data_IF_994396455064
#
_entry.id   IF_994396455064
#
_cell.length_a   1.000
_cell.length_b   1.000
_cell.length_c   1.000
_cell.angle_alpha   90.00
_cell.angle_beta   90.00
_cell.angle_gamma   90.00
#
_symmetry.space_group_name_H-M   'P 1'
#
loop_
_entity.id
_entity.type
_entity.pdbx_description
1 polymer ?
#
# COMPACT_ATOMS: atom_id res chain seq x y z
N UNK A 1 -40.81 -23.60 -3.59
CA UNK A 1 -42.01 -22.61 -2.79
C UNK A 1 -41.36 -22.41 -0.83
N UNK A 2 -40.33 -21.34 -0.97
CA UNK A 2 -39.63 -20.81 0.11
C UNK A 2 -40.96 -19.79 0.35
N UNK A 3 -41.25 -19.65 1.78
CA UNK A 3 -42.21 -18.54 1.82
C UNK A 3 -41.20 -17.89 2.51
N UNK A 4 -41.51 -16.36 1.42
CA UNK A 4 -40.95 -14.98 2.35
C UNK A 4 -41.43 -14.35 3.36
N UNK A 5 -40.80 -14.29 4.28
CA UNK A 5 -41.01 -13.47 5.62
C UNK A 5 -41.14 -12.54 5.53
N UNK A 6 -42.60 -11.99 5.78
CA UNK A 6 -42.70 -10.34 5.75
C UNK A 6 -41.50 -9.45 6.95
N UNK A 7 -41.03 -8.51 6.47
CA UNK A 7 -39.90 -7.56 7.43
C UNK A 7 -40.42 -6.74 8.99
N UNK A 8 -40.31 -7.19 9.35
CA UNK A 8 -40.60 -6.43 10.65
C UNK A 8 -39.45 -5.42 11.12
N UNK A 9 -39.91 -4.02 10.80
CA UNK A 9 -38.61 -3.11 11.56
C UNK A 9 -39.01 -3.17 13.05
N UNK A 10 -37.92 -3.56 13.48
CA UNK A 10 -37.80 -3.67 14.69
C UNK A 10 -36.26 -2.25 15.28
N UNK A 11 -36.50 -1.27 15.96
CA UNK A 11 -35.38 -0.55 16.41
C UNK A 11 -34.42 -1.04 17.40
N UNK A 12 -33.27 -0.73 17.24
CA UNK A 12 -31.90 -0.67 18.30
C UNK A 12 -31.22 -1.96 18.07
N UNK A 13 -30.30 -1.67 17.47
CA UNK A 13 -28.86 -2.24 17.25
C UNK A 13 -28.81 -3.49 16.68
N UNK A 14 -29.62 -4.48 16.84
CA UNK A 14 -30.10 -5.70 16.31
C UNK A 14 -31.03 -6.10 14.87
N UNK A 15 -29.90 -5.76 13.72
CA UNK A 15 -30.70 -6.04 13.06
C UNK A 15 -30.23 -7.11 12.26
N UNK A 16 -31.03 -8.61 12.32
CA UNK A 16 -31.01 -9.91 11.90
C UNK A 16 -30.70 -9.82 10.30
N UNK A 17 -29.99 -10.27 10.23
CA UNK A 17 -29.97 -10.84 8.55
C UNK A 17 -30.62 -12.31 8.51
N UNK A 18 -31.55 -11.51 7.51
CA UNK A 18 -33.01 -12.57 7.15
C UNK A 18 -32.25 -12.98 5.59
N UNK A 19 -32.88 -14.24 5.11
CA UNK A 19 -32.62 -14.92 3.63
C UNK A 19 -33.30 -13.71 2.76
N UNK A 20 -32.96 -13.12 2.17
CA UNK A 20 -33.73 -12.30 0.75
C UNK A 20 -33.51 -13.17 -0.29
N UNK A 21 -34.55 -12.78 -1.19
CA UNK A 21 -34.55 -13.47 -2.36
C UNK A 21 -33.22 -12.90 -3.58
N UNK A 22 -32.91 -13.88 -4.48
CA UNK A 22 -31.94 -13.39 -5.24
C UNK A 22 -31.87 -12.46 -6.02
N UNK A 23 -30.65 -11.04 -6.08
CA UNK A 23 -31.17 -10.02 -6.96
C UNK A 23 -31.73 -10.51 -8.52
N UNK A 24 -31.07 -11.84 -9.16
CA UNK A 24 -31.37 -12.34 -10.22
C UNK A 24 -33.11 -12.75 -10.70
N UNK A 25 -33.32 -13.47 -9.81
CA UNK A 25 -35.00 -13.74 -9.36
C UNK A 25 -35.70 -12.54 -9.28
N UNK A 26 -36.03 -11.66 -9.17
CA UNK A 26 -36.66 -10.36 -9.21
C UNK A 26 -36.39 -9.39 -10.31
N UNK A 27 -38.15 -8.75 -10.61
CA UNK A 27 -37.90 -7.63 -11.79
C UNK A 27 -36.77 -6.87 -12.10
N UNK A 28 -36.90 -6.44 -13.17
CA UNK A 28 -35.30 -6.18 -13.38
C UNK A 28 -35.88 -4.37 -12.68
N UNK A 29 -36.88 -4.19 -12.22
CA UNK A 29 -37.21 -3.23 -11.92
C UNK A 29 -37.10 -2.57 -9.99
N UNK A 30 -37.26 -3.94 -9.58
CA UNK A 30 -37.28 -4.23 -7.98
C UNK A 30 -35.87 -4.12 -7.37
N UNK A 31 -34.42 -4.68 -8.71
CA UNK A 31 -33.03 -5.01 -8.36
C UNK A 31 -32.77 -3.85 -7.76
N UNK A 32 -32.80 -2.39 -7.92
CA UNK A 32 -32.22 -1.24 -7.14
C UNK A 32 -32.46 -1.68 -5.67
N UNK A 33 -34.12 -1.80 -5.66
CA UNK A 33 -34.55 -1.25 -4.11
C UNK A 33 -34.13 -2.96 -3.16
N UNK A 34 -34.18 -3.97 -3.98
CA UNK A 34 -33.60 -4.80 -3.53
C UNK A 34 -32.10 -5.15 -2.79
N UNK A 35 -31.66 -4.60 -4.33
CA UNK A 35 -29.60 -3.96 -3.68
C UNK A 35 -29.58 -3.32 -2.91
N UNK A 36 -30.34 -2.20 -2.16
CA UNK A 36 -30.50 -1.45 -0.93
C UNK A 36 -30.02 -2.12 -0.22
N UNK A 37 -31.83 -3.12 0.14
CA UNK A 37 -32.08 -3.53 1.11
C UNK A 37 -30.80 -4.55 1.87
N UNK A 38 -30.34 -5.33 0.97
CA UNK A 38 -29.24 -6.11 1.19
C UNK A 38 -28.32 -5.46 1.93
N UNK A 39 -27.71 -4.23 0.99
CA UNK A 39 -26.43 -2.93 1.94
C UNK A 39 -26.44 -3.04 3.47
N UNK A 40 -28.09 -3.06 3.19
CA UNK A 40 -27.97 -2.61 5.00
C UNK A 40 -28.06 -3.34 6.03
N UNK A 41 -28.68 -4.93 5.18
CA UNK A 41 -28.49 -5.97 6.26
C UNK A 41 -26.97 -6.65 6.91
N UNK A 42 -26.33 -6.15 5.20
CA UNK A 42 -24.82 -6.12 5.72
C UNK A 42 -23.74 -5.50 6.24
N UNK A 43 -24.57 -4.19 6.70
CA UNK A 43 -24.02 -3.56 7.90
C UNK A 43 -24.75 -4.16 9.29
N UNK A 44 -24.65 -5.16 9.44
CA UNK A 44 -24.72 -6.10 10.77
C UNK A 44 -23.13 -6.53 10.74
N UNK A 45 -22.66 -6.09 12.38
CA UNK A 45 -21.18 -7.00 12.37
C UNK A 45 -21.31 -7.85 13.61
N UNK A 46 -20.61 -9.00 12.79
CA UNK A 46 -20.50 -10.63 14.31
C UNK A 46 -19.48 -10.42 14.85
N UNK A 47 -19.13 -10.71 15.55
CA UNK A 47 -18.04 -11.17 16.67
C UNK A 47 -17.43 -12.41 16.35
N UNK A 48 -16.82 -12.89 15.58
CA UNK A 48 -16.07 -13.46 15.27
C UNK A 48 -15.13 -14.89 16.31
N UNK A 49 -14.58 -13.88 17.42
CA UNK A 49 -13.32 -14.34 18.85
C UNK A 49 -14.66 -15.38 19.27
N UNK A 50 -15.79 -15.35 18.89
CA UNK A 50 -17.04 -16.44 19.27
C UNK A 50 -17.17 -17.72 18.20
N UNK A 51 -16.11 -18.42 18.01
CA UNK A 51 -16.67 -19.09 16.94
C UNK A 51 -18.39 -19.93 17.07
N UNK A 52 -18.83 -19.77 17.86
CA UNK A 52 -19.80 -20.78 18.21
C UNK A 52 -21.18 -20.16 17.80
N UNK A 53 -21.25 -18.72 18.07
CA UNK A 53 -22.12 -18.12 17.83
C UNK A 53 -22.81 -17.55 16.20
N UNK A 54 -23.78 -17.20 16.62
CA UNK A 54 -24.58 -16.80 15.06
C UNK A 54 -24.32 -17.33 14.21
N UNK A 55 -23.51 -18.67 13.74
CA UNK A 55 -23.49 -19.47 12.54
C UNK A 55 -24.23 -19.11 11.61
N UNK A 56 -25.33 -19.31 11.94
CA UNK A 56 -25.92 -18.96 10.45
C UNK A 56 -26.69 -17.85 10.05
N UNK A 57 -26.82 -16.99 11.43
CA UNK A 57 -26.28 -15.64 10.39
C UNK A 57 -25.56 -14.95 9.72
N UNK A 58 -23.80 -15.44 10.52
CA UNK A 58 -22.87 -15.16 9.78
C UNK A 58 -22.79 -15.85 8.22
N UNK A 59 -23.17 -16.99 8.53
CA UNK A 59 -23.26 -17.41 6.98
C UNK A 59 -24.41 -16.85 5.90
N UNK A 60 -25.52 -16.64 6.46
CA UNK A 60 -26.42 -15.46 5.75
C UNK A 60 -25.55 -14.71 5.02
N UNK A 61 -25.09 -13.59 6.18
CA UNK A 61 -24.11 -12.82 5.72
C UNK A 61 -23.52 -12.62 4.39
N UNK A 62 -22.29 -13.86 4.74
CA UNK A 62 -21.33 -14.05 3.82
C UNK A 62 -21.95 -14.60 2.49
N UNK A 63 -23.17 -15.40 2.18
CA UNK A 63 -23.79 -15.71 0.94
C UNK A 63 -24.50 -14.12 0.33
N UNK A 64 -25.19 -13.31 0.99
CA UNK A 64 -25.37 -12.12 0.61
C UNK A 64 -24.32 -11.75 0.06
N UNK A 65 -22.84 -11.04 0.77
CA UNK A 65 -22.18 -10.34 0.35
C UNK A 65 -21.41 -11.33 -0.83
N UNK A 66 -21.30 -12.57 -1.23
CA UNK A 66 -21.13 -13.25 -2.22
C UNK A 66 -22.02 -12.52 -3.65
N UNK A 67 -23.59 -12.87 -3.00
CA UNK A 67 -24.22 -12.23 -4.39
C UNK A 67 -24.39 -10.78 -4.81
N UNK A 68 -23.95 -9.78 -3.33
CA UNK A 68 -23.47 -8.39 -4.08
C UNK A 68 -22.18 -8.42 -4.53
N UNK A 69 -21.33 -9.28 -4.57
CA UNK A 69 -20.11 -8.87 -5.49
C UNK A 69 -20.03 -9.48 -7.03
N UNK A 70 -20.98 -11.09 -7.23
CA UNK A 70 -21.58 -11.09 -8.19
C UNK A 70 -22.32 -10.15 -9.10
N UNK A 71 -23.42 -9.54 -8.46
CA UNK A 71 -24.56 -8.80 -8.87
C UNK A 71 -23.59 -7.17 -9.70
N UNK A 72 -22.81 -6.74 -8.47
CA UNK A 72 -22.16 -5.73 -9.31
C UNK A 72 -21.11 -5.66 -10.30
N UNK A 73 -20.64 -7.11 -10.18
CA UNK A 73 -19.61 -7.35 -10.97
C UNK A 73 -20.15 -7.94 -13.13
N UNK A 74 -21.43 -8.33 -12.91
CA UNK A 74 -22.29 -8.52 -14.36
C UNK A 74 -23.44 -7.73 -14.05
N UNK A 75 -24.14 -7.11 -13.28
CA UNK A 75 -25.31 -6.28 -13.34
C UNK A 75 -25.03 -4.90 -13.96
N UNK A 76 -25.89 -3.96 -15.17
CA UNK A 76 -25.99 -2.84 -15.47
C UNK A 76 -26.76 -1.83 -14.64
N UNK A 77 -26.43 -1.01 -14.33
CA UNK A 77 -27.94 0.46 -13.88
C UNK A 77 -27.73 0.04 -12.61
N UNK A 78 -27.47 -0.26 -11.68
CA UNK A 78 -27.35 -0.57 -10.15
C UNK A 78 -27.06 0.72 -9.24
N UNK A 79 -26.16 1.22 -9.96
CA UNK A 79 -25.60 2.52 -9.80
C UNK A 79 -26.42 4.06 -9.62
N UNK A 80 -27.60 4.10 -8.89
CA UNK A 80 -28.98 5.06 -8.52
C UNK A 80 -27.93 6.29 -8.03
N UNK A 81 -28.03 7.29 -7.55
CA UNK A 81 -27.33 8.36 -6.56
C UNK A 81 -27.52 8.06 -5.42
N UNK A 82 -28.55 7.07 -5.08
CA UNK A 82 -28.95 6.50 -3.57
C UNK A 82 -28.20 4.87 -2.89
N UNK A 83 -27.66 4.86 -4.18
CA UNK A 83 -26.83 3.78 -3.78
C UNK A 83 -25.34 3.78 -3.29
N UNK A 84 -24.97 4.89 -3.87
CA UNK A 84 -23.66 5.49 -3.52
C UNK A 84 -23.26 5.91 -1.44
N UNK A 85 -24.34 6.40 -1.10
CA UNK A 85 -23.86 6.30 0.69
C UNK A 85 -24.42 5.11 1.12
N UNK A 86 -25.14 4.31 0.71
CA UNK A 86 -25.28 3.04 1.41
C UNK A 86 -24.37 2.20 1.08
N UNK A 87 -23.62 2.13 0.17
CA UNK A 87 -22.22 1.16 -0.46
C UNK A 87 -21.30 1.97 0.30
N UNK A 88 -20.89 3.03 0.62
CA UNK A 88 -19.93 3.95 1.44
C UNK A 88 -20.13 3.67 2.93
N UNK A 89 -21.29 3.71 3.33
CA UNK A 89 -22.02 3.32 4.57
C UNK A 89 -21.52 1.57 5.23
N UNK A 90 -21.75 0.58 3.98
CA UNK A 90 -22.29 -0.34 4.55
C UNK A 90 -20.47 -1.12 4.51
N UNK A 91 -19.88 -0.41 3.91
CA UNK A 91 -18.43 -0.12 3.84
C UNK A 91 -17.69 -0.26 5.15
N UNK A 92 -18.21 1.61 5.49
CA UNK A 92 -17.40 1.80 6.50
C UNK A 92 -17.54 1.02 8.10
N UNK A 93 -18.86 0.83 8.10
CA UNK A 93 -19.32 -0.17 9.20
C UNK A 93 -18.36 -1.17 9.54
N UNK A 94 -18.09 -1.87 8.09
CA UNK A 94 -17.51 -2.73 8.14
C UNK A 94 -16.11 -2.97 8.29
N UNK A 95 -15.26 -1.95 7.78
CA UNK A 95 -13.78 -1.81 7.57
C UNK A 95 -13.32 -1.60 8.94
N UNK A 96 -13.41 -0.19 9.34
CA UNK A 96 -13.00 1.03 9.79
C UNK A 96 -13.28 0.22 11.42
N UNK A 97 -12.17 0.29 12.14
CA UNK A 97 -12.17 -0.73 13.81
C UNK A 97 -11.16 -0.35 13.74
N UNK A 98 -11.34 -0.17 15.68
CA UNK A 98 -9.66 -0.45 15.96
C UNK A 98 -8.98 -1.54 15.78
N UNK A 99 -7.66 -1.61 15.56
CA UNK A 99 -7.14 -2.51 15.19
C UNK A 99 -6.78 -3.27 16.56
N UNK A 100 -6.82 -5.21 17.13
CA UNK A 100 -6.19 -5.78 18.22
C UNK A 100 -5.00 -4.55 18.29
N UNK A 101 -4.16 -4.57 19.61
CA UNK A 101 -3.15 -4.49 19.94
C UNK A 101 -2.15 -5.04 20.23
N UNK A 102 -0.44 -4.75 19.38
CA UNK A 102 0.10 -5.97 19.62
C UNK A 102 0.54 -6.70 20.61
N UNK A 103 0.92 -7.73 20.46
CA UNK A 103 0.96 -8.81 21.80
C UNK A 103 2.61 -8.55 21.87
N UNK A 104 3.81 -7.98 21.47
CA UNK A 104 5.20 -8.09 21.49
C UNK A 104 5.42 -6.57 21.73
N UNK A 105 5.66 -6.26 22.99
CA UNK A 105 6.78 -5.46 23.70
C UNK A 105 8.04 -5.66 22.73
N UNK A 106 8.77 -6.72 22.28
CA UNK A 106 9.89 -6.62 21.95
C UNK A 106 9.93 -7.15 19.96
N UNK A 107 9.55 -6.29 19.44
CA UNK A 107 8.62 -6.26 17.93
C UNK A 107 10.07 -6.56 16.87
N UNK A 108 9.85 -7.79 16.79
CA UNK A 108 10.87 -8.60 15.67
C UNK A 108 9.97 -8.90 13.90
N UNK A 109 10.33 -7.78 13.34
CA UNK A 109 9.97 -7.92 12.29
C UNK A 109 10.03 -8.90 11.48
N UNK A 110 11.20 -9.65 11.61
CA UNK A 110 11.39 -10.98 10.40
C UNK A 110 11.10 -12.18 10.88
N UNK A 111 10.83 -12.31 12.70
CA UNK A 111 10.37 -13.02 13.31
C UNK A 111 9.09 -13.54 14.16
N UNK A 112 8.25 -12.49 14.29
CA UNK A 112 6.58 -12.22 14.39
C UNK A 112 5.56 -13.22 13.58
N UNK A 113 4.79 -13.94 13.76
CA UNK A 113 4.05 -14.41 13.05
C UNK A 113 2.95 -13.75 12.87
N UNK A 114 2.14 -13.30 11.72
CA UNK A 114 1.13 -12.28 11.79
C UNK A 114 -0.05 -12.72 12.23
N UNK A 115 -0.82 -11.84 13.00
CA UNK A 115 -2.03 -12.34 13.39
C UNK A 115 -3.05 -12.26 12.07
N UNK A 116 -3.56 -13.17 12.59
CA UNK A 116 -4.82 -13.00 11.36
C UNK A 116 -6.25 -12.90 11.66
N UNK A 117 -6.24 -11.40 10.75
CA UNK A 117 -8.12 -11.15 11.00
C UNK A 117 -9.30 -12.59 11.35
N UNK A 118 -9.71 -12.56 12.62
CA UNK A 118 -11.04 -13.28 12.65
C UNK A 118 -12.03 -12.99 11.97
N UNK A 119 -12.53 -12.22 11.78
CA UNK A 119 -13.67 -11.35 10.81
C UNK A 119 -13.31 -11.70 9.01
N UNK A 120 -12.10 -12.23 8.70
CA UNK A 120 -11.40 -12.35 7.62
C UNK A 120 -12.63 -12.87 6.09
N UNK A 121 -13.35 -13.86 6.57
CA UNK A 121 -14.63 -14.35 5.51
C UNK A 121 -15.58 -13.30 5.69
N UNK A 122 -16.09 -12.43 6.00
CA UNK A 122 -16.69 -11.40 5.89
C UNK A 122 -15.67 -10.02 5.57
N UNK A 123 -15.25 -9.90 5.94
CA UNK A 123 -14.04 -8.65 5.47
C UNK A 123 -13.22 -8.81 4.04
N UNK A 124 -13.30 -9.91 3.46
CA UNK A 124 -12.57 -10.17 1.86
C UNK A 124 -13.52 -10.10 1.25
N UNK A 125 -15.19 -10.31 1.18
CA UNK A 125 -15.93 -9.89 0.08
C UNK A 125 -16.54 -8.36 0.55
N UNK A 126 -16.30 -8.02 1.17
CA UNK A 126 -16.58 -6.42 1.67
C UNK A 126 -15.33 -5.54 0.84
N UNK A 127 -14.34 -5.84 0.96
CA UNK A 127 -12.94 -5.18 0.46
C UNK A 127 -13.27 -5.81 -1.41
N UNK A 128 -13.39 -6.63 -1.77
CA UNK A 128 -13.86 -7.51 -3.08
C UNK A 128 -15.04 -6.27 -3.66
N UNK A 129 -16.11 -6.41 -2.84
CA UNK A 129 -17.15 -5.53 -3.02
C UNK A 129 -16.80 -4.04 -3.46
N UNK A 130 -15.86 -3.84 -2.53
CA UNK A 130 -15.64 -2.39 -2.84
C UNK A 130 -14.72 -2.07 -3.84
N UNK A 131 -13.39 -2.61 -3.86
CA UNK A 131 -13.25 -2.86 -5.51
C UNK A 131 -13.80 -2.90 -6.64
N UNK A 132 -14.53 -4.20 -6.47
CA UNK A 132 -15.56 -4.16 -7.90
C UNK A 132 -16.35 -2.97 -8.13
N UNK A 133 -17.03 -1.92 -6.95
CA UNK A 133 -17.69 -0.77 -7.03
C UNK A 133 -16.70 0.44 -7.24
N UNK A 134 -15.96 0.37 -7.09
CA UNK A 134 -14.91 1.29 -7.59
C UNK A 134 -14.34 1.58 -8.77
N UNK A 135 -13.90 0.32 -9.20
CA UNK A 135 -13.75 -0.54 -11.10
C UNK A 135 -14.78 -0.24 -12.13
N UNK A 136 -15.74 -0.38 -11.48
CA UNK A 136 -17.28 -0.22 -12.00
C UNK A 136 -16.97 0.95 -13.08
N UNK A 137 -17.62 0.53 -14.76
CA UNK A 137 -17.71 1.84 -15.68
C UNK A 137 -18.32 2.90 -15.36
N UNK A 138 -19.87 2.65 -14.59
CA UNK A 138 -20.66 3.29 -14.44
C UNK A 138 -20.60 4.11 -13.25
N UNK A 139 -19.46 4.22 -12.72
CA UNK A 139 -19.25 4.51 -11.20
C UNK A 139 -18.77 6.47 -11.94
N UNK A 140 -19.15 6.92 -10.87
CA UNK A 140 -19.15 8.71 -11.64
C UNK A 140 -18.60 9.39 -9.84
N UNK A 141 -16.93 9.51 -10.36
CA UNK A 141 -16.42 10.34 -8.94
C UNK A 141 -16.79 11.62 -8.51
N UNK A 142 -18.61 12.22 -9.07
CA UNK A 142 -18.52 13.39 -9.13
C UNK A 142 -19.36 13.04 -7.55
N UNK A 143 -19.94 12.33 -7.90
CA UNK A 143 -21.60 11.93 -6.86
C UNK A 143 -20.44 11.82 -5.40
N UNK A 144 -19.67 10.07 -5.89
CA UNK A 144 -18.89 9.55 -4.55
C UNK A 144 -17.93 10.72 -4.00
N UNK A 145 -17.62 11.57 -4.32
CA UNK A 145 -16.73 12.40 -3.24
C UNK A 145 -17.61 13.25 -2.54
N UNK A 146 -18.60 13.20 -2.36
CA UNK A 146 -19.80 13.49 -1.06
C UNK A 146 -19.37 12.80 0.11
N UNK A 147 -19.14 11.36 -0.25
CA UNK A 147 -19.03 10.34 1.08
C UNK A 147 -17.74 9.66 1.17
N UNK A 148 -16.86 9.71 -0.07
CA UNK A 148 -15.64 9.12 -0.12
C UNK A 148 -14.84 10.83 0.21
N UNK A 149 -14.53 11.49 1.04
CA UNK A 149 -13.77 12.38 1.94
C UNK A 149 -12.49 12.21 2.76
N UNK A 150 -11.77 13.55 3.04
CA UNK A 150 -10.52 13.26 3.84
C UNK A 150 -10.74 12.27 4.76
N UNK A 151 -11.86 12.74 5.73
CA UNK A 151 -12.39 11.59 6.29
C UNK A 151 -11.91 9.98 6.35
N UNK A 152 -12.74 9.78 4.98
CA UNK A 152 -12.80 8.69 4.80
C UNK A 152 -11.50 8.28 4.54
N UNK A 153 -10.57 8.83 3.67
CA UNK A 153 -9.23 8.60 3.68
C UNK A 153 -8.43 8.37 5.16
N UNK A 154 -8.73 9.30 5.45
CA UNK A 154 -8.01 9.18 6.83
C UNK A 154 -7.82 7.78 8.04
N UNK A 155 -9.46 6.82 7.56
CA UNK A 155 -9.84 6.02 8.35
C UNK A 155 -9.59 4.74 7.70
N UNK A 156 -9.02 4.85 6.34
CA UNK A 156 -8.64 3.98 5.44
C UNK A 156 -7.08 4.05 5.96
N UNK A 157 -6.36 4.94 6.07
CA UNK A 157 -5.19 5.17 6.33
C UNK A 157 -4.57 3.97 7.45
N UNK A 158 -5.40 4.53 8.16
CA UNK A 158 -4.82 3.69 9.64
C UNK A 158 -5.36 2.60 9.70
N UNK A 159 -5.89 1.74 8.53
CA UNK A 159 -5.57 -0.01 8.60
C UNK A 159 -4.39 -0.51 7.97
N UNK A 160 -3.78 0.29 7.39
CA UNK A 160 -2.78 0.18 6.80
C UNK A 160 -1.58 -0.57 7.82
N UNK A 161 -1.99 -0.08 8.88
CA UNK A 161 -1.27 -1.20 10.52
C UNK A 161 -1.72 -2.39 10.70
N UNK A 162 -3.12 -2.51 10.00
CA UNK A 162 -3.11 -4.14 10.11
C UNK A 162 -1.77 -5.27 10.12
N UNK A 163 -2.28 -6.21 11.37
CA UNK A 163 -0.75 -7.38 10.84
C UNK A 163 -1.25 -8.24 9.81
N UNK A 164 -2.56 -8.32 9.23
CA UNK A 164 -2.76 -9.40 8.41
C UNK A 164 -2.25 -8.89 7.05
N UNK A 165 -1.64 -9.95 5.96
CA UNK A 165 -1.20 -8.99 5.28
C UNK A 165 -2.33 -9.05 3.79
N UNK A 166 -3.08 -10.12 4.27
CA UNK A 166 -4.03 -10.12 3.23
C UNK A 166 -5.19 -8.38 3.02
N UNK A 167 -5.23 -8.07 4.26
CA UNK A 167 -6.12 -6.99 4.29
C UNK A 167 -5.29 -5.55 3.71
N UNK A 168 -3.54 -5.98 4.08
CA UNK A 168 -3.10 -4.76 3.35
C UNK A 168 -3.20 -4.75 1.88
N UNK A 169 -2.88 -5.91 1.78
CA UNK A 169 -2.91 -5.88 -0.31
C UNK A 169 -4.54 -5.44 -0.80
N UNK A 170 -5.44 -5.77 -0.35
CA UNK A 170 -6.68 -5.06 -0.50
C UNK A 170 -7.01 -3.60 -0.25
N UNK A 171 -6.48 -2.93 0.80
CA UNK A 171 -6.30 -1.74 1.07
C UNK A 171 -5.47 -0.98 0.04
N UNK A 172 -4.04 -1.56 0.42
CA UNK A 172 -3.41 -0.80 -1.30
C UNK A 172 -4.38 -1.00 -2.61
N UNK A 173 -4.77 -1.72 -2.84
CA UNK A 173 -5.29 -1.55 -4.60
C UNK A 173 -6.69 -0.59 -4.07
N UNK A 174 -7.38 -0.85 -3.09
CA UNK A 174 -8.27 0.26 -2.66
C UNK A 174 -8.10 1.49 -2.69
N UNK A 175 -6.86 2.05 -1.86
CA UNK A 175 -6.33 3.59 -1.68
C UNK A 175 -5.75 3.84 -3.04
N UNK A 176 -5.02 2.99 -3.87
CA UNK A 176 -4.58 3.25 -5.40
C UNK A 176 -5.68 3.54 -6.35
N UNK A 177 -7.14 2.87 -5.88
CA UNK A 177 -8.06 3.18 -7.31
C UNK A 177 -8.55 5.15 -6.88
N UNK A 178 -8.51 4.33 -5.78
CA UNK A 178 -9.18 6.16 -4.95
C UNK A 178 -8.06 7.35 -5.48
N UNK A 179 -7.18 6.89 -5.05
CA UNK A 179 -5.95 8.15 -5.46
C UNK A 179 -6.66 8.60 -7.11
N UNK A 180 -6.06 7.17 -8.01
CA UNK A 180 -6.26 7.68 -9.61
C UNK A 180 -8.01 8.48 -9.90
N UNK A 181 -8.92 8.07 -9.23
CA UNK A 181 -10.47 8.47 -9.39
C UNK A 181 -10.46 9.79 -9.28
N UNK A 182 -10.13 10.53 -7.61
CA UNK A 182 -10.65 11.33 -7.37
C UNK A 182 -9.00 12.35 -6.73
N UNK A 183 -8.80 13.00 -7.83
CA UNK A 183 -8.04 14.36 -7.89
C UNK A 183 -7.91 14.90 -7.22
N UNK A 184 -8.94 15.31 -6.60
CA UNK A 184 -9.03 16.28 -5.09
C UNK A 184 -8.56 16.04 -4.02
N UNK A 185 -8.63 14.50 -3.67
CA UNK A 185 -7.87 13.60 -2.81
C UNK A 185 -6.40 13.47 -2.96
N UNK A 186 -5.36 13.45 -3.62
CA UNK A 186 -4.28 13.56 -4.25
C UNK A 186 -3.34 14.15 -3.19
N UNK A 187 -3.72 15.12 -3.36
CA UNK A 187 -2.70 15.88 -2.12
C UNK A 187 -2.95 15.45 -1.22
N UNK A 188 -3.93 15.62 -0.61
CA UNK A 188 -4.23 15.22 0.86
C UNK A 188 -3.95 13.71 1.21
N UNK A 189 -3.99 12.66 0.06
CA UNK A 189 -3.53 11.09 0.30
C UNK A 189 -1.82 11.49 0.59
N UNK A 190 -1.03 11.94 -0.32
CA UNK A 190 0.62 12.41 -0.09
C UNK A 190 0.87 12.63 0.88
N UNK A 191 0.07 13.73 1.67
CA UNK A 191 0.32 14.38 3.06
C UNK A 191 0.13 12.99 4.09
N UNK A 192 -0.89 12.78 3.93
CA UNK A 192 -1.19 11.69 5.12
C UNK A 192 0.01 10.16 5.29
N UNK A 193 0.23 9.49 3.97
CA UNK A 193 1.30 9.04 3.70
C UNK A 193 3.24 9.66 4.03
N UNK A 194 3.07 10.98 3.92
CA UNK A 194 4.17 11.26 4.52
C UNK A 194 4.34 11.60 5.60
N UNK A 195 3.31 12.12 6.28
CA UNK A 195 3.06 12.30 7.93
C UNK A 195 3.16 10.27 8.67
N UNK A 196 2.60 9.42 8.22
CA UNK A 196 2.81 8.34 8.71
C UNK A 196 4.56 7.64 8.25
N UNK A 197 4.96 7.91 7.59
CA UNK A 197 6.28 7.86 6.85
C UNK A 197 7.11 8.65 7.88
N UNK A 198 7.09 9.68 8.39
CA UNK A 198 7.94 10.48 9.31
C UNK A 198 8.02 10.21 10.63
N UNK A 199 6.90 9.81 11.23
CA UNK A 199 5.83 9.30 12.71
C UNK A 199 6.78 7.80 12.57
N UNK A 200 7.10 7.05 11.39
CA UNK A 200 7.24 6.06 11.47
C UNK A 200 9.10 6.03 11.90
N UNK A 201 10.10 7.06 11.01
CA UNK A 201 11.11 6.88 11.04
C UNK A 201 11.63 7.75 12.38
N UNK A 202 11.17 8.48 12.95
CA UNK A 202 11.19 9.58 14.06
C UNK A 202 10.89 9.37 15.28
N UNK A 203 9.96 8.81 15.16
CA UNK A 203 8.97 8.65 16.66
C UNK A 203 8.75 7.23 16.90
N UNK A 204 8.30 6.41 16.34
CA UNK A 204 7.90 4.91 16.69
C UNK A 204 8.43 3.56 15.98
N UNK A 205 9.40 3.78 14.76
CA UNK A 205 9.91 2.56 13.83
C UNK A 205 9.16 1.20 13.79
N UNK A 206 7.94 1.20 14.21
CA UNK A 206 6.61 0.39 13.82
C UNK A 206 5.48 0.98 12.97
N UNK A 207 5.62 0.35 12.04
CA UNK A 207 4.10 0.21 11.39
C UNK A 207 4.11 -0.73 10.08
N UNK A 208 2.61 -1.85 10.29
CA UNK A 208 3.05 -3.07 9.57
C UNK A 208 3.33 -3.01 7.35
N UNK A 209 2.15 -1.48 7.38
CA UNK A 209 2.22 -1.13 5.94
C UNK A 209 2.72 -0.27 5.13
N UNK A 210 4.42 -0.55 5.36
CA UNK A 210 5.23 0.30 4.57
C UNK A 210 5.61 0.03 3.36
N UNK A 211 5.77 -0.85 3.19
CA UNK A 211 5.92 -1.63 1.67
C UNK A 211 5.02 -1.59 0.75
N UNK A 212 3.33 -2.00 1.01
CA UNK A 212 2.08 -1.40 0.19
C UNK A 212 1.98 0.02 0.42
N UNK A 213 2.30 0.98 0.87
CA UNK A 213 2.24 2.44 0.77
C UNK A 213 4.01 3.11 -0.36
N UNK A 214 4.78 2.21 -0.42
CA UNK A 214 5.48 2.44 -1.23
C UNK A 214 5.28 1.70 -2.49
N UNK A 215 4.83 0.75 -2.44
CA UNK A 215 4.04 0.46 -4.02
C UNK A 215 3.34 1.19 -4.56
N UNK A 216 2.58 1.37 -4.03
CA UNK A 216 1.12 2.52 -4.49
C UNK A 216 2.42 4.08 -4.92
N UNK A 217 3.07 4.46 -3.71
CA UNK A 217 3.74 5.77 -3.83
C UNK A 217 4.55 5.50 -5.64
N UNK A 218 5.32 4.35 -5.69
CA UNK A 218 6.26 3.96 -6.87
C UNK A 218 5.58 4.33 -8.53
N UNK A 219 3.90 3.83 -7.93
CA UNK A 219 2.99 4.27 -8.96
C UNK A 219 2.73 5.64 -9.25
N UNK A 220 2.16 6.30 -8.00
CA UNK A 220 2.08 7.75 -8.09
C UNK A 220 3.76 8.37 -8.36
N UNK A 221 4.17 8.13 -8.33
CA UNK A 221 6.00 8.46 -8.67
C UNK A 221 6.45 8.69 -10.27
N UNK A 222 5.69 7.63 -10.68
CA UNK A 222 5.73 7.34 -12.37
C UNK A 222 4.92 8.19 -13.14
N UNK A 223 4.01 8.32 -12.50
CA UNK A 223 3.08 9.59 -13.40
C UNK A 223 3.00 11.15 -12.67
N UNK A 224 4.11 11.20 -12.26
CA UNK A 224 4.56 12.41 -11.84
C UNK A 224 4.81 13.72 -13.36
N UNK A 225 4.19 14.56 -13.50
CA UNK A 225 4.52 15.35 -14.44
C UNK A 225 5.77 16.16 -14.56
N UNK A 226 6.48 16.24 -15.58
CA UNK A 226 7.61 17.35 -15.69
C UNK A 226 7.77 18.54 -15.98
N UNK A 227 8.32 19.62 -15.43
CA UNK A 227 8.97 19.06 -14.34
C UNK A 227 9.17 18.94 -12.89
N UNK A 228 9.70 18.01 -12.15
CA UNK A 228 9.39 17.63 -10.78
C UNK A 228 8.87 19.06 -9.76
N UNK A 229 7.18 19.25 -8.84
CA UNK A 229 7.06 19.96 -7.76
C UNK A 229 8.12 20.04 -6.59
N UNK A 230 8.84 20.90 -6.00
CA UNK A 230 9.63 20.96 -5.10
C UNK A 230 8.75 20.18 -3.92
N UNK A 231 7.73 20.40 -3.68
CA UNK A 231 7.22 19.17 -2.91
C UNK A 231 7.78 17.88 -2.82
N UNK A 232 7.70 17.10 -4.17
CA UNK A 232 7.94 15.54 -4.36
C UNK A 232 9.89 15.73 -4.42
N UNK A 233 10.27 17.05 -5.04
CA UNK A 233 12.28 16.45 -4.09
C UNK A 233 12.33 16.54 -2.87
N UNK A 234 11.37 17.43 -1.84
CA UNK A 234 11.48 17.42 -0.58
C UNK A 234 11.20 16.28 -0.25
N UNK A 235 10.25 15.79 -0.58
CA UNK A 235 9.64 14.22 -0.13
C UNK A 235 10.75 12.73 -0.35
N UNK A 236 11.37 12.66 -1.16
CA UNK A 236 12.19 12.44 -1.84
C UNK A 236 13.60 12.46 -0.61
N UNK A 237 14.01 13.97 -0.45
CA UNK A 237 14.85 14.10 1.00
C UNK A 237 14.68 13.76 2.25
N UNK A 238 13.18 13.98 2.35
CA UNK A 238 13.12 14.15 3.77
C UNK A 238 12.83 12.67 4.26
N UNK A 239 12.39 12.17 3.29
CA UNK A 239 11.57 11.01 3.77
C UNK A 239 11.81 10.14 2.77
N UNK A 240 11.90 9.48 2.45
CA UNK A 240 12.21 8.39 1.35
C UNK A 240 14.14 7.89 1.77
N UNK A 241 14.62 9.04 1.37
CA UNK A 241 16.08 8.49 2.05
C UNK A 241 16.65 8.38 3.61
N UNK A 242 15.66 9.04 4.42
CA UNK A 242 15.57 8.07 5.75
C UNK A 242 15.15 7.11 6.08
N UNK A 243 13.99 6.45 5.05
CA UNK A 243 13.40 5.45 5.56
C UNK A 243 14.74 4.30 5.21
N UNK A 244 15.79 4.54 5.18
CA UNK A 244 16.58 3.19 5.51
C UNK A 244 17.40 3.35 6.29
N UNK A 245 17.18 4.56 7.47
CA UNK A 245 17.62 3.88 8.65
C UNK A 245 17.41 2.73 9.31
N UNK A 246 15.80 2.86 9.16
CA UNK A 246 15.26 1.87 10.03
C UNK A 246 15.96 0.61 9.88
N UNK A 247 15.88 0.12 11.55
CA UNK A 247 15.81 -1.90 11.49
C UNK A 247 14.78 -2.64 10.65
N UNK A 248 13.76 -2.67 10.61
CA UNK A 248 13.06 -3.26 9.48
C UNK A 248 13.02 -3.31 8.14
N UNK A 249 13.94 -2.37 7.51
CA UNK A 249 14.30 -2.01 5.87
C UNK A 249 14.54 -3.42 5.08
N UNK A 250 14.72 -4.51 5.63
CA UNK A 250 14.39 -5.82 4.99
C UNK A 250 13.18 -6.20 4.57
N UNK A 251 12.22 -5.61 5.36
CA UNK A 251 10.74 -5.65 4.92
C UNK A 251 10.18 -4.90 3.71
N UNK A 252 11.14 -3.82 3.13
CA UNK A 252 10.03 -2.91 2.17
C UNK A 252 10.92 -2.37 1.42
N UNK A 253 12.38 -2.77 1.34
CA UNK A 253 13.68 -1.82 0.90
C UNK A 253 13.37 -2.22 -0.84
N UNK A 254 12.82 -3.43 -1.32
CA UNK A 254 12.78 -3.71 -2.76
C UNK A 254 11.88 -2.43 -3.64
N UNK A 255 10.86 -2.18 -2.52
CA UNK A 255 9.96 -1.50 -2.58
C UNK A 255 10.45 0.48 -2.75
N UNK A 256 11.11 0.28 -1.32
CA UNK A 256 11.97 2.09 -1.45
C UNK A 256 13.27 1.97 -2.48
N UNK A 257 13.52 1.01 -2.94
CA UNK A 257 14.83 1.34 -4.06
C UNK A 257 13.74 1.76 -5.18
N UNK A 258 12.94 0.88 -5.46
CA UNK A 258 12.16 1.47 -7.02
C UNK A 258 11.64 2.49 -6.53
N UNK A 259 11.09 3.05 -5.55
CA UNK A 259 10.90 4.73 -5.88
C UNK A 259 11.88 5.65 -6.15
N UNK A 260 13.20 5.28 -5.13
CA UNK A 260 14.02 6.52 -5.62
C UNK A 260 14.89 5.82 -7.05
N UNK A 261 14.45 4.67 -7.49
CA UNK A 261 14.75 4.76 -9.02
C UNK A 261 14.03 5.62 -10.00
N UNK A 262 12.86 5.43 -9.79
CA UNK A 262 11.55 5.82 -10.39
C UNK A 262 12.06 7.53 -10.70
N UNK A 263 12.62 8.05 -9.05
CA UNK A 263 12.86 9.87 -8.99
C UNK A 263 13.79 9.99 -10.20
N UNK A 264 14.67 9.14 -10.13
CA UNK A 264 15.74 9.45 -10.91
C UNK A 264 15.72 9.46 -12.63
N UNK A 265 14.76 8.29 -12.68
CA UNK A 265 14.36 8.30 -14.13
C UNK A 265 13.75 9.62 -14.57
N UNK A 266 12.42 9.98 -13.72
CA UNK A 266 12.28 11.63 -13.57
C UNK A 266 13.27 12.75 -13.96
N UNK A 267 14.12 13.28 -13.36
CA UNK A 267 14.86 13.83 -13.25
C UNK A 267 16.37 13.43 -12.29
N UNK A 268 17.46 13.01 -13.13
CA UNK A 268 18.76 12.89 -13.51
C UNK A 268 19.91 13.83 -12.21
N UNK A 269 18.99 15.03 -12.21
CA UNK A 269 20.05 15.88 -11.20
C UNK A 269 19.83 15.49 -9.66
N UNK A 270 18.68 14.81 -9.40
CA UNK A 270 18.77 14.43 -8.32
C UNK A 270 19.58 13.20 -7.88
N UNK A 271 20.61 12.04 -8.84
CA UNK A 271 20.94 11.45 -8.25
C UNK A 271 21.93 11.80 -7.46
N UNK A 272 22.88 12.70 -7.67
CA UNK A 272 24.10 13.65 -6.65
C UNK A 272 23.54 13.68 -5.19
N UNK A 273 22.50 14.12 -4.60
CA UNK A 273 21.62 13.84 -3.35
C UNK A 273 21.34 13.03 -3.07
N UNK A 274 21.11 11.40 -3.62
CA UNK A 274 20.25 10.29 -3.42
C UNK A 274 21.58 9.74 -3.02
N UNK A 275 22.73 9.84 -4.02
CA UNK A 275 23.89 8.58 -3.30
C UNK A 275 24.63 9.17 -2.58
N UNK A 276 24.40 11.13 -2.08
CA UNK A 276 25.04 11.29 -0.76
C UNK A 276 23.95 11.05 0.29
N UNK A 277 22.98 10.99 0.40
CA UNK A 277 22.16 10.30 1.36
C UNK A 277 22.47 8.95 1.72
N UNK A 278 22.67 8.17 0.61
CA UNK A 278 22.54 6.75 1.18
C UNK A 278 24.12 6.46 1.65
N UNK A 279 25.04 6.89 0.98
CA UNK A 279 26.35 6.98 1.73
C UNK A 279 26.20 7.38 3.17
N UNK A 280 26.14 8.38 3.51
CA UNK A 280 25.37 9.38 4.82
C UNK A 280 25.05 7.88 5.77
N UNK A 281 23.97 7.50 5.15
CA UNK A 281 23.12 6.68 5.72
C UNK A 281 24.01 4.86 5.89
N UNK A 282 24.75 4.79 5.48
CA UNK A 282 25.87 3.39 5.27
C UNK A 282 25.85 2.91 6.59
N UNK A 283 25.18 1.41 6.23
CA UNK A 283 25.35 0.29 7.68
C UNK A 283 26.41 0.68 7.97
N UNK A 284 26.80 0.27 8.92
CA UNK A 284 28.26 -0.26 9.97
C UNK A 284 28.47 -1.59 10.62
N UNK A 285 27.13 -1.82 11.33
CA UNK A 285 26.70 -2.87 11.69
C UNK A 285 25.64 -4.02 11.15
N UNK A 286 25.55 -3.81 10.83
CA UNK A 286 24.39 -5.03 9.72
C UNK A 286 25.13 -5.58 8.48
N UNK A 287 25.54 -6.23 8.14
CA UNK A 287 26.28 -6.68 7.21
C UNK A 287 24.90 -7.28 6.11
N UNK A 288 23.72 -7.76 6.18
CA UNK A 288 22.54 -7.63 5.26
C UNK A 288 22.09 -6.23 4.92
N UNK A 289 22.13 -5.26 5.92
CA UNK A 289 21.75 -4.06 5.04
C UNK A 289 22.87 -3.57 4.25
N UNK A 290 24.15 -3.64 4.33
CA UNK A 290 25.21 -3.28 3.67
C UNK A 290 24.76 -4.26 2.01
N UNK A 291 24.45 -5.04 1.83
CA UNK A 291 24.15 -5.94 0.62
C UNK A 291 23.04 -5.47 -0.40
N UNK A 292 22.14 -5.27 0.93
CA UNK A 292 20.79 -4.38 0.26
C UNK A 292 21.25 -3.12 -0.32
N UNK A 293 21.82 -2.02 0.32
CA UNK A 293 22.70 -0.85 -0.30
C UNK A 293 23.19 -1.11 -1.53
N UNK A 294 23.91 -2.05 -1.76
CA UNK A 294 24.91 -2.08 -2.36
C UNK A 294 23.88 -3.10 -3.85
N UNK A 295 22.71 -3.71 -3.55
CA UNK A 295 21.97 -3.85 -4.89
C UNK A 295 21.15 -2.77 -5.33
N UNK A 296 20.73 -1.72 -4.42
CA UNK A 296 19.95 -0.62 -4.79
C UNK A 296 21.08 0.37 -5.15
N UNK A 297 22.05 0.70 -5.19
CA UNK A 297 23.11 1.47 -5.55
C UNK A 297 23.74 0.63 -6.65
N UNK A 298 23.62 -0.39 -7.31
CA UNK A 298 23.68 -1.16 -8.48
C UNK A 298 22.12 -0.68 -9.77
N UNK A 299 21.34 -0.86 -8.94
CA UNK A 299 20.07 0.11 -10.09
C UNK A 299 19.91 1.50 -9.95
N UNK A 300 20.85 1.98 -8.67
CA UNK A 300 21.36 3.69 -9.13
C UNK A 300 21.67 3.60 -10.23
N UNK A 301 23.57 2.98 -10.40
CA UNK A 301 23.85 3.10 -11.74
C UNK A 301 23.68 2.68 -12.93
N UNK A 302 22.59 2.13 -12.71
CA UNK A 302 22.46 1.30 -14.10
C UNK A 302 21.62 2.53 -14.96
N UNK A 303 20.85 3.71 -14.13
CA UNK A 303 20.23 4.38 -14.92
C UNK A 303 20.60 6.05 -14.68
N UNK A 304 22.20 5.66 -14.38
CA UNK A 304 22.75 6.86 -13.83
C UNK A 304 22.82 7.84 -15.27
N UNK A 305 23.14 9.24 -15.52
CA UNK A 305 24.07 9.86 -16.54
C UNK A 305 25.18 9.97 -16.48
N UNK A 306 26.63 9.78 -17.43
CA UNK A 306 27.79 9.98 -17.02
C UNK A 306 27.94 10.99 -16.38
N UNK A 307 27.23 12.07 -16.75
CA UNK A 307 27.53 13.70 -16.28
C UNK A 307 27.44 13.59 -14.51
N UNK A 308 26.32 12.47 -14.32
CA UNK A 308 26.39 13.19 -12.71
C UNK A 308 27.20 11.89 -12.12
N UNK A 309 27.36 11.25 -12.72
CA UNK A 309 28.53 10.03 -12.52
C UNK A 309 29.87 10.30 -12.04
N UNK A 310 30.35 11.28 -12.31
CA UNK A 310 31.52 12.09 -12.27
C UNK A 310 31.34 12.69 -10.71
N UNK A 311 30.27 13.33 -10.82
CA UNK A 311 29.99 14.16 -8.99
C UNK A 311 30.11 13.47 -8.23
N UNK A 312 29.60 12.11 -8.23
CA UNK A 312 29.46 10.92 -6.66
C UNK A 312 31.18 9.99 -7.11
N UNK A 313 31.60 9.71 -8.01
CA UNK A 313 32.69 8.86 -8.50
C UNK A 313 33.30 8.64 -7.05
N UNK A 314 33.75 9.65 -6.64
CA UNK A 314 35.17 10.07 -5.60
C UNK A 314 34.70 9.43 -4.19
N UNK A 315 33.31 9.79 -3.79
CA UNK A 315 32.95 9.45 -2.32
C UNK A 315 32.16 7.70 -2.91
N UNK A 316 31.76 7.46 -4.08
CA UNK A 316 31.29 6.14 -3.88
C UNK A 316 32.35 4.97 -4.14
N UNK A 317 33.40 5.44 -5.05
CA UNK A 317 34.20 4.60 -4.92
C UNK A 317 35.66 4.31 -3.55
N UNK A 318 34.87 5.69 -2.73
CA UNK A 318 36.22 5.56 -1.37
C UNK A 318 35.11 4.29 -0.50
N UNK A 319 33.81 4.04 -0.84
CA UNK A 319 32.71 3.35 -0.29
C UNK A 319 33.35 1.83 -0.69
N UNK A 320 32.97 1.92 -2.05
CA UNK A 320 33.06 0.39 -3.15
C UNK A 320 34.53 -0.10 -2.24
N UNK A 321 35.56 0.42 -2.41
CA UNK A 321 37.05 0.22 -1.59
C UNK A 321 37.35 -0.54 -0.47
N UNK A 322 36.23 -0.08 0.94
CA UNK A 322 36.03 -0.73 1.67
C UNK A 322 35.06 -1.50 1.77
N UNK A 323 34.00 -1.72 0.93
CA UNK A 323 32.96 -2.95 1.04
C UNK A 323 33.71 -3.87 0.40
N UNK A 324 34.73 -3.93 -0.66
CA UNK A 324 35.72 -4.92 -2.00
C UNK A 324 36.33 -5.48 -0.58
N UNK A 325 36.86 -4.70 0.52
CA UNK A 325 37.31 -5.37 1.49
C UNK A 325 37.34 -5.85 2.53
N UNK A 326 35.96 -5.69 2.72
CA UNK A 326 34.86 -6.30 3.81
C UNK A 326 35.73 -7.66 4.12
N UNK A 327 35.62 -8.12 5.44
CA UNK A 327 36.02 -9.02 6.15
C UNK A 327 34.97 -10.39 5.47
N UNK A 328 33.41 -9.96 5.44
CA UNK A 328 31.74 -10.27 5.04
C UNK A 328 31.99 -10.86 3.91
N UNK A 329 31.94 -11.93 3.10
CA UNK A 329 31.93 -12.67 2.01
C UNK A 329 30.94 -12.20 1.27
N UNK A 330 29.14 -12.18 1.78
CA UNK A 330 28.42 -11.46 1.43
C UNK A 330 28.42 -10.13 0.43
N UNK A 331 29.30 -9.69 1.50
CA UNK A 331 29.37 -7.95 1.31
C UNK A 331 30.44 -7.67 -0.14
N UNK A 332 31.64 -8.58 0.32
CA UNK A 332 32.93 -8.60 -1.29
C UNK A 332 32.48 -9.24 -2.29
N UNK A 333 31.42 -10.07 -1.99
CA UNK A 333 30.73 -10.97 -3.60
C UNK A 333 30.01 -9.77 -3.99
N UNK A 334 28.98 -9.14 -3.51
CA UNK A 334 28.09 -8.33 -4.08
C UNK A 334 28.90 -7.40 -4.68
N UNK A 335 29.93 -6.54 -4.10
CA UNK A 335 30.11 -5.30 -5.02
C UNK A 335 31.26 -5.59 -6.14
N UNK A 336 32.30 -7.21 -5.59
CA UNK A 336 32.67 -7.58 -7.02
C UNK A 336 31.66 -7.91 -8.28
N UNK A 337 30.63 -8.24 -8.13
CA UNK A 337 29.63 -8.79 -8.84
C UNK A 337 29.52 -7.01 -9.80
N UNK A 338 29.39 -5.94 -9.42
CA UNK A 338 29.63 -4.50 -10.32
C UNK A 338 30.44 -4.46 -11.30
N UNK A 339 31.35 -5.33 -11.82
CA UNK A 339 32.10 -5.57 -12.72
C UNK A 339 31.78 -7.37 -13.58
N UNK A 340 30.59 -7.45 -13.53
CA UNK A 340 30.21 -8.03 -14.68
C UNK A 340 28.77 -7.15 -15.33
N UNK A 341 28.78 -5.71 -14.75
CA UNK A 341 27.61 -5.14 -15.42
C UNK A 341 28.35 -4.15 -16.30
N UNK A 342 27.74 -4.38 -17.86
CA UNK A 342 28.37 -4.22 -19.09
C UNK A 342 28.21 -2.13 -18.65
N UNK A 343 27.33 -1.80 -18.45
CA UNK A 343 27.49 0.00 -18.36
C UNK A 343 27.88 0.20 -16.96
N UNK A 344 27.73 -0.38 -15.90
CA UNK A 344 28.70 0.17 -14.75
C UNK A 344 30.54 0.06 -15.33
N UNK A 345 30.38 -0.96 -15.84
CA UNK A 345 31.97 -1.04 -16.36
C UNK A 345 32.82 0.09 -17.42
N UNK A 346 31.50 0.29 -18.21
CA UNK A 346 31.63 1.39 -19.54
C UNK A 346 31.95 2.85 -18.66
N UNK A 347 31.08 3.02 -17.37
CA UNK A 347 31.14 4.30 -16.92
C UNK A 347 32.54 4.43 -16.06
N UNK A 348 33.35 2.94 -16.01
CA UNK A 348 34.59 2.92 -14.77
C UNK A 348 35.63 3.23 -16.10
N UNK A 349 35.92 2.69 -17.28
CA UNK A 349 36.64 2.91 -17.99
C UNK A 349 36.74 3.91 -18.58
N UNK A 350 35.81 5.08 -18.62
CA UNK A 350 35.86 6.44 -19.37
C UNK A 350 36.66 6.99 -17.99
N UNK A 351 36.50 7.14 -17.18
CA UNK A 351 36.94 7.38 -15.86
C UNK A 351 38.02 6.70 -14.71
N UNK A 352 38.75 5.79 -15.48
CA UNK A 352 39.88 5.28 -14.95
C UNK A 352 40.98 5.55 -14.30
N UNK A 353 41.25 7.21 -14.72
CA UNK A 353 42.49 7.76 -14.35
C UNK A 353 42.25 8.34 -12.75
N UNK A 354 40.59 8.44 -12.36
CA UNK A 354 40.08 8.70 -11.15
C UNK A 354 40.05 7.65 -10.25
N UNK A 355 39.27 6.24 -10.96
CA UNK A 355 38.66 5.21 -10.21
C UNK A 355 39.82 4.70 -9.88
N UNK A 356 41.18 4.20 -10.39
CA UNK A 356 42.27 3.55 -10.62
C UNK A 356 43.09 4.06 -8.68
N UNK A 357 42.81 5.04 -8.65
CA UNK A 357 43.06 5.75 -7.11
C UNK A 357 42.93 5.38 -6.05
N UNK A 358 41.32 4.19 -6.14
CA UNK A 358 40.66 4.31 -4.91
C UNK A 358 40.31 2.96 -5.17
N UNK A 359 40.66 2.06 -6.27
CA UNK A 359 40.14 0.93 -5.81
C UNK A 359 41.86 0.24 -5.67
#
# INVERSE_FOLDING_TARGET
>A
TLTCQQVGYFSGRLQKCVCVCLCTDVSAQEQPELFLKKLQQCCAVFDFMDTLSDLKMKEYKRSTLNELVDYVTVSRGYLTEQAYPEVVKMVSYNIFRTLPPSDSNEFDPEEDEPTLEASWPHLQLVYEFFIRFLESQEFQPSIAKKYIDQKFVLQLLELFDSEDPRERDYLKTVLHRIYGKFLGLRAFIRKQINNIFLRFVYETEHFNGVAELLEILGSIINGFALPLKAEHKQFLVKVLIPLHTVRSLSLFHAQLAYCIVQFLEKDPALTEPVIRGLLKFWPKTCSQKEVMFLGELEEILDVIEPTQFVKILDPLFKQISKCVSSPHFQVAERVLYYWNNEYIMSLIEENSNVILHHI
#
